data_IF_647075376254
#
_entry.id   IF_647075376254
#
_cell.length_a   1.000
_cell.length_b   1.000
_cell.length_c   1.000
_cell.angle_alpha   90.00
_cell.angle_beta   90.00
_cell.angle_gamma   90.00
#
_symmetry.space_group_name_H-M   'P 1'
#
loop_
_entity.id
_entity.type
_entity.pdbx_description
1 polymer ?
#
# COMPACT_ATOMS: atom_id res chain seq x y z
N UNK A 1 0.82 29.68 -33.38
CA UNK A 1 1.82 30.12 -33.08
C UNK A 1 2.36 29.84 -32.77
N UNK A 2 4.01 29.17 -33.40
CA UNK A 2 4.95 27.81 -33.27
C UNK A 2 5.59 29.11 -31.73
N UNK A 3 5.90 28.75 -30.79
CA UNK A 3 6.61 28.69 -29.63
C UNK A 3 7.82 27.91 -29.91
N UNK A 4 9.01 28.89 -30.57
CA UNK A 4 10.19 28.34 -30.19
C UNK A 4 10.57 28.15 -29.03
N UNK A 5 10.80 27.34 -28.51
CA UNK A 5 11.23 26.67 -27.25
C UNK A 5 12.89 26.51 -27.61
N UNK A 6 13.27 28.02 -27.32
CA UNK A 6 14.57 28.50 -27.01
C UNK A 6 15.02 27.16 -25.61
N UNK A 7 15.91 26.32 -26.63
CA UNK A 7 16.39 25.34 -25.55
C UNK A 7 17.36 26.22 -24.63
N UNK A 8 17.21 26.51 -23.26
CA UNK A 8 17.99 27.22 -22.12
C UNK A 8 18.89 26.08 -21.86
N UNK A 9 20.16 26.87 -22.21
CA UNK A 9 21.20 26.07 -22.01
C UNK A 9 21.87 26.90 -20.69
N UNK A 10 21.83 26.34 -19.88
CA UNK A 10 22.60 26.20 -18.57
C UNK A 10 24.35 26.44 -18.10
N UNK A 11 24.68 27.76 -18.37
CA UNK A 11 26.19 27.61 -18.45
C UNK A 11 26.94 28.04 -16.60
N UNK A 12 27.83 27.17 -16.44
CA UNK A 12 28.73 26.88 -15.20
C UNK A 12 30.18 27.87 -15.80
N UNK A 13 30.63 28.29 -15.67
CA UNK A 13 31.82 28.78 -16.06
C UNK A 13 33.05 28.66 -14.87
N UNK A 14 32.61 28.44 -13.92
CA UNK A 14 33.69 28.38 -12.73
C UNK A 14 33.61 27.08 -12.25
N UNK A 15 33.14 25.90 -12.61
CA UNK A 15 33.03 24.44 -11.97
C UNK A 15 34.55 23.53 -12.61
N UNK A 16 34.90 24.24 -13.69
CA UNK A 16 35.98 23.67 -14.19
C UNK A 16 36.99 24.48 -15.12
N UNK A 17 37.83 24.32 -15.62
CA UNK A 17 39.07 24.82 -16.55
C UNK A 17 38.43 25.36 -17.74
N UNK A 18 37.34 24.67 -17.90
CA UNK A 18 36.90 25.18 -19.25
C UNK A 18 35.06 24.58 -18.86
N UNK A 19 33.92 26.43 -19.13
CA UNK A 19 32.97 26.24 -18.82
C UNK A 19 32.25 24.96 -19.25
N UNK A 20 30.87 24.66 -18.61
CA UNK A 20 30.69 23.14 -18.52
C UNK A 20 28.78 23.78 -18.92
N UNK A 21 28.74 23.47 -19.77
CA UNK A 21 27.01 23.67 -20.07
C UNK A 21 25.92 22.54 -20.14
N UNK A 22 25.07 22.49 -19.85
CA UNK A 22 23.61 21.60 -19.54
C UNK A 22 22.38 21.99 -20.13
N UNK A 23 22.52 21.35 -21.53
CA UNK A 23 21.03 21.69 -21.94
C UNK A 23 20.23 20.44 -21.81
N UNK A 24 18.80 20.52 -21.91
CA UNK A 24 17.46 20.14 -22.33
C UNK A 24 17.48 19.11 -23.67
N UNK A 25 18.02 19.07 -24.21
CA UNK A 25 17.81 18.85 -26.01
C UNK A 25 17.95 17.15 -26.30
N UNK A 26 18.48 15.79 -25.69
CA UNK A 26 18.24 14.52 -25.53
C UNK A 26 16.76 14.46 -25.96
N UNK A 27 16.24 13.85 -26.67
CA UNK A 27 14.92 13.81 -27.54
C UNK A 27 14.99 11.79 -27.16
N UNK A 28 15.88 11.40 -26.96
CA UNK A 28 16.27 9.71 -27.03
C UNK A 28 16.41 9.34 -25.63
N UNK A 29 16.48 10.65 -24.13
CA UNK A 29 17.12 10.36 -23.43
C UNK A 29 15.43 10.09 -21.88
N UNK A 30 15.93 9.56 -20.97
CA UNK A 30 14.74 9.40 -19.57
C UNK A 30 15.63 9.41 -18.70
N UNK A 31 14.73 9.84 -17.82
CA UNK A 31 15.54 9.89 -16.27
C UNK A 31 15.02 8.48 -15.75
N UNK A 32 14.17 7.80 -16.58
CA UNK A 32 13.51 6.74 -15.91
C UNK A 32 13.94 5.63 -16.28
N UNK A 33 14.61 5.22 -17.05
CA UNK A 33 15.56 3.51 -17.45
C UNK A 33 15.22 2.51 -16.96
N UNK A 34 15.41 2.99 -15.07
CA UNK A 34 15.20 1.98 -14.79
C UNK A 34 13.87 1.35 -14.62
N UNK A 35 12.83 1.77 -14.88
CA UNK A 35 11.11 1.40 -15.01
C UNK A 35 10.91 0.15 -15.85
N UNK A 36 12.15 -0.16 -16.71
CA UNK A 36 11.50 -1.76 -17.37
C UNK A 36 11.33 -2.51 -16.42
N UNK A 37 11.86 -2.48 -15.71
CA UNK A 37 11.53 -3.68 -14.26
C UNK A 37 10.27 -3.90 -13.98
N UNK A 38 9.68 -2.47 -13.54
CA UNK A 38 7.92 -2.41 -13.49
C UNK A 38 7.19 -3.26 -14.35
N UNK A 39 7.54 -2.80 -15.54
CA UNK A 39 7.20 -3.55 -16.88
C UNK A 39 6.96 -5.14 -17.07
N UNK A 40 8.22 -5.32 -16.56
CA UNK A 40 8.94 -6.94 -16.62
C UNK A 40 7.98 -7.69 -15.06
N UNK A 41 7.81 -7.08 -13.99
CA UNK A 41 7.20 -7.57 -12.76
C UNK A 41 5.57 -7.31 -13.28
N UNK A 42 5.15 -6.29 -13.76
CA UNK A 42 3.34 -6.35 -14.37
C UNK A 42 3.45 -7.27 -15.37
N UNK A 43 4.32 -7.62 -16.18
CA UNK A 43 4.30 -8.75 -17.20
C UNK A 43 3.92 -10.10 -16.20
N UNK A 44 4.18 -10.55 -15.44
CA UNK A 44 4.41 -11.64 -14.72
C UNK A 44 3.38 -11.79 -13.63
N UNK A 45 2.66 -10.59 -13.35
CA UNK A 45 1.66 -10.49 -12.23
C UNK A 45 0.31 -10.58 -12.79
N UNK A 46 0.35 -9.99 -14.58
CA UNK A 46 -0.52 -9.49 -15.46
C UNK A 46 -1.44 -8.25 -14.54
N UNK A 47 -1.07 -7.88 -13.79
CA UNK A 47 -1.93 -6.70 -13.17
C UNK A 47 -2.71 -5.89 -13.99
N UNK A 48 -2.12 -4.54 -14.49
CA UNK A 48 -2.42 -3.64 -15.26
C UNK A 48 -3.68 -4.73 -16.21
N UNK A 49 -3.23 -5.47 -16.74
CA UNK A 49 -4.33 -6.12 -17.76
C UNK A 49 -5.52 -6.50 -17.18
N UNK A 50 -5.36 -7.66 -15.88
CA UNK A 50 -6.22 -7.66 -14.78
C UNK A 50 -7.44 -7.13 -14.28
N UNK A 51 -6.53 -5.66 -13.52
CA UNK A 51 -7.18 -4.31 -13.56
C UNK A 51 -8.36 -3.60 -14.86
N UNK A 52 -7.91 -3.43 -15.91
CA UNK A 52 -7.98 -3.37 -17.21
C UNK A 52 -9.25 -3.55 -17.93
N UNK A 53 -9.15 -5.23 -17.53
CA UNK A 53 -10.45 -5.72 -17.85
C UNK A 53 -11.73 -5.63 -17.70
N UNK A 54 -11.56 -5.18 -16.15
CA UNK A 54 -12.80 -4.51 -15.20
C UNK A 54 -13.56 -3.46 -15.84
N UNK A 55 -12.64 -2.42 -16.41
CA UNK A 55 -13.09 -1.63 -17.27
C UNK A 55 -14.03 -1.53 -18.16
N UNK A 56 -15.07 -1.16 -18.45
CA UNK A 56 -15.78 -0.90 -19.44
C UNK A 56 -15.14 0.54 -20.68
N UNK A 57 -15.17 0.13 -21.85
CA UNK A 57 -14.75 1.33 -22.74
C UNK A 57 -16.57 1.42 -23.50
N UNK A 58 -17.01 3.09 -23.64
CA UNK A 58 -17.98 3.45 -23.37
C UNK A 58 -17.62 4.41 -24.57
N UNK A 59 -16.45 4.63 -25.09
CA UNK A 59 -15.84 5.35 -26.19
C UNK A 59 -16.71 5.37 -27.65
N UNK A 60 -16.44 5.60 -28.48
CA UNK A 60 -16.81 5.59 -30.20
C UNK A 60 -15.37 5.02 -30.63
N UNK A 61 -15.35 3.81 -30.84
CA UNK A 61 -14.47 3.39 -31.54
C UNK A 61 -13.50 3.68 -32.32
N UNK A 62 -14.09 4.69 -33.48
CA UNK A 62 -12.95 5.64 -34.33
C UNK A 62 -12.91 6.89 -33.68
N UNK A 63 -12.61 7.05 -32.50
CA UNK A 63 -12.20 8.33 -31.79
C UNK A 63 -11.22 7.88 -30.78
N UNK A 64 -11.07 6.44 -30.46
CA UNK A 64 -10.26 5.74 -29.72
C UNK A 64 -8.77 6.14 -30.03
N UNK A 65 -7.93 7.02 -29.47
CA UNK A 65 -5.96 7.11 -29.13
C UNK A 65 -5.69 6.25 -28.33
N UNK A 66 -6.16 6.08 -27.04
CA UNK A 66 -5.38 5.39 -26.09
C UNK A 66 -6.78 4.27 -25.76
N UNK A 67 -6.40 3.44 -25.99
CA UNK A 67 -6.93 2.30 -25.13
C UNK A 67 -6.73 2.34 -23.73
N UNK A 68 -7.91 1.62 -23.01
CA UNK A 68 -8.25 1.55 -21.46
C UNK A 68 -6.84 1.12 -20.73
N UNK A 69 -6.36 0.12 -21.01
CA UNK A 69 -5.43 -0.83 -20.63
C UNK A 69 -3.68 0.53 -20.82
N UNK A 70 -3.74 0.78 -21.75
CA UNK A 70 -2.85 1.94 -22.34
C UNK A 70 -2.75 3.21 -20.87
N UNK A 71 -4.11 3.53 -20.94
CA UNK A 71 -4.16 5.00 -19.90
C UNK A 71 -3.93 4.47 -18.53
N UNK A 72 -4.70 2.69 -18.27
CA UNK A 72 -4.15 2.58 -16.75
C UNK A 72 -2.64 1.93 -16.71
N UNK A 73 -2.23 2.01 -17.70
CA UNK A 73 -0.70 1.31 -17.16
C UNK A 73 0.05 2.78 -17.73
N UNK A 74 -0.38 3.65 -17.96
CA UNK A 74 0.46 5.00 -17.93
C UNK A 74 0.39 5.49 -17.05
N UNK A 75 -0.81 5.67 -15.67
CA UNK A 75 -0.91 6.72 -14.81
C UNK A 75 -0.53 5.24 -13.92
N UNK A 76 -0.28 4.15 -13.82
CA UNK A 76 0.70 3.34 -12.76
C UNK A 76 1.93 3.12 -12.83
N UNK A 77 2.02 3.12 -13.83
CA UNK A 77 4.00 3.30 -14.11
C UNK A 77 4.13 4.61 -13.35
N UNK A 78 3.74 5.37 -14.45
CA UNK A 78 4.19 6.87 -13.53
C UNK A 78 3.82 6.99 -12.15
N UNK A 79 2.87 6.56 -11.46
CA UNK A 79 2.62 6.77 -9.89
C UNK A 79 4.24 6.15 -8.86
N UNK A 80 4.09 4.59 -9.76
CA UNK A 80 5.35 4.03 -9.25
C UNK A 80 7.00 4.66 -9.11
N UNK A 81 6.84 5.27 -10.32
CA UNK A 81 8.06 6.31 -10.77
C UNK A 81 7.97 7.61 -9.93
N UNK A 82 7.01 7.86 -9.95
CA UNK A 82 6.62 9.40 -8.54
C UNK A 82 6.36 10.18 -9.22
N UNK A 83 5.17 10.40 -10.02
CA UNK A 83 4.92 11.06 -10.85
C UNK A 83 3.34 10.73 -10.51
N UNK A 84 2.41 11.64 -9.41
CA UNK A 84 1.17 11.22 -8.51
C UNK A 84 0.10 11.40 -9.70
N UNK A 85 0.27 13.19 -10.11
CA UNK A 85 -0.76 13.59 -11.20
C UNK A 85 -0.90 12.99 -12.27
N UNK A 86 -2.05 13.62 -12.82
CA UNK A 86 -2.17 13.45 -14.20
C UNK A 86 -1.50 14.36 -14.85
N UNK A 87 -1.23 15.30 -14.27
CA UNK A 87 -0.36 16.69 -15.00
C UNK A 87 1.62 15.82 -15.43
N UNK A 88 1.56 15.96 -14.11
CA UNK A 88 3.26 15.04 -14.34
C UNK A 88 3.23 14.15 -15.24
N UNK A 89 2.60 12.57 -15.00
CA UNK A 89 2.07 11.63 -16.26
C UNK A 89 1.88 11.96 -17.43
N UNK A 90 1.55 13.46 -18.00
CA UNK A 90 1.19 14.35 -19.17
C UNK A 90 2.72 14.42 -19.87
N UNK A 91 3.21 15.29 -19.35
CA UNK A 91 4.58 15.41 -19.03
C UNK A 91 5.48 14.23 -19.66
N UNK A 92 5.05 13.37 -19.02
CA UNK A 92 5.96 11.95 -19.49
C UNK A 92 5.77 11.47 -21.06
N UNK A 93 4.86 12.61 -21.69
CA UNK A 93 3.89 11.76 -22.81
C UNK A 93 4.67 11.42 -23.77
N UNK A 94 5.82 12.57 -24.23
CA UNK A 94 7.23 12.04 -25.25
C UNK A 94 8.02 11.23 -24.56
N UNK A 95 8.73 10.74 -23.19
CA UNK A 95 9.29 10.18 -22.80
C UNK A 95 9.59 8.84 -23.54
N UNK A 96 10.33 8.40 -24.23
CA UNK A 96 10.84 7.23 -24.94
C UNK A 96 10.75 5.91 -23.77
N UNK A 97 11.41 5.94 -22.41
CA UNK A 97 10.66 4.95 -21.65
C UNK A 97 9.05 4.54 -21.21
N UNK A 98 8.79 5.63 -20.85
CA UNK A 98 7.46 5.61 -20.61
C UNK A 98 6.10 5.63 -21.56
N UNK A 99 6.64 5.61 -23.31
CA UNK A 99 6.16 5.08 -24.12
C UNK A 99 6.36 3.30 -24.60
N UNK A 100 7.87 2.80 -23.70
CA UNK A 100 7.84 1.32 -23.90
C UNK A 100 7.26 0.73 -22.57
N UNK A 101 7.60 1.19 -21.98
CA UNK A 101 5.75 1.00 -20.57
C UNK A 101 4.56 0.11 -20.95
N UNK A 102 3.96 1.27 -21.94
CA UNK A 102 2.84 1.18 -22.54
C UNK A 102 2.82 0.10 -23.22
N UNK A 103 3.55 -0.17 -24.45
CA UNK A 103 3.79 -1.15 -25.34
C UNK A 103 3.74 -0.37 -26.47
N UNK A 104 4.47 0.57 -26.60
CA UNK A 104 4.56 1.77 -27.91
C UNK A 104 6.15 1.71 -28.56
N UNK A 105 6.31 2.05 -29.60
CA UNK A 105 7.48 2.42 -29.84
C UNK A 105 8.15 3.70 -29.65
N UNK A 106 9.15 3.59 -28.64
CA UNK A 106 9.82 4.69 -27.79
C UNK A 106 9.92 6.04 -28.50
N UNK A 107 10.65 5.79 -29.92
CA UNK A 107 10.91 6.84 -31.18
C UNK A 107 9.97 7.23 -32.15
N UNK A 108 9.29 5.98 -32.78
CA UNK A 108 8.22 6.45 -34.31
C UNK A 108 6.41 6.93 -33.74
N UNK A 109 6.15 5.78 -32.67
CA UNK A 109 4.88 6.22 -32.13
C UNK A 109 4.60 7.54 -31.19
N UNK A 110 3.26 7.79 -31.88
CA UNK A 110 2.90 9.31 -30.87
C UNK A 110 2.86 8.94 -29.81
N UNK A 111 2.58 10.46 -29.17
CA UNK A 111 2.90 10.74 -27.66
C UNK A 111 2.01 9.77 -26.72
N UNK A 112 1.90 9.66 -25.59
CA UNK A 112 0.98 9.44 -24.79
C UNK A 112 -0.46 9.83 -24.46
N UNK A 113 -1.08 9.48 -23.55
CA UNK A 113 -2.49 10.42 -23.55
C UNK A 113 -1.99 11.90 -22.89
N UNK A 114 -2.06 12.53 -23.35
CA UNK A 114 -2.28 14.39 -22.68
C UNK A 114 -3.23 14.53 -21.70
N UNK A 115 -3.06 15.43 -20.13
CA UNK A 115 -3.42 15.35 -18.94
C UNK A 115 -4.93 15.48 -19.11
N UNK A 116 -5.72 16.45 -20.42
CA UNK A 116 -7.30 16.32 -20.03
C UNK A 116 -8.24 14.76 -20.88
N UNK A 117 -6.79 13.76 -21.73
CA UNK A 117 -7.32 12.78 -21.87
C UNK A 117 -7.57 11.47 -20.49
N UNK A 118 -6.15 11.77 -19.59
CA UNK A 118 -6.03 11.31 -18.29
C UNK A 118 -7.19 11.47 -17.07
N UNK A 119 -7.39 12.96 -17.39
CA UNK A 119 -8.58 13.32 -16.57
C UNK A 119 -9.86 13.19 -16.94
N UNK A 120 -10.40 12.72 -17.43
CA UNK A 120 -11.37 12.25 -18.23
C UNK A 120 -11.45 10.96 -18.01
N UNK A 121 -10.38 10.08 -18.22
CA UNK A 121 -10.43 8.31 -17.91
C UNK A 121 -10.50 8.37 -16.26
N UNK A 122 -9.81 9.42 -15.71
CA UNK A 122 -9.89 9.14 -14.01
C UNK A 122 -11.21 9.10 -13.27
N UNK A 123 -12.14 9.90 -14.09
CA UNK A 123 -13.72 10.02 -13.89
C UNK A 123 -14.52 9.08 -15.06
N UNK A 124 -13.96 8.47 -15.33
CA UNK A 124 -14.94 7.30 -16.11
C UNK A 124 -15.75 6.05 -15.42
N UNK A 125 -14.60 5.54 -14.19
CA UNK A 125 -15.31 4.38 -13.93
C UNK A 125 -16.29 4.53 -12.90
N UNK A 126 -17.39 3.29 -12.78
CA UNK A 126 -18.63 3.68 -12.24
C UNK A 126 -17.59 2.75 -11.14
N UNK A 127 -18.82 2.55 -10.04
CA UNK A 127 -18.89 1.63 -8.88
C UNK A 127 -18.88 0.43 -9.03
N UNK A 128 -19.30 -0.35 -9.86
CA UNK A 128 -19.32 -1.86 -10.07
C UNK A 128 -17.71 -2.27 -10.76
N UNK A 129 -17.38 -1.08 -11.46
CA UNK A 129 -16.41 -1.03 -11.75
C UNK A 129 -14.73 -1.43 -11.25
N UNK A 130 -14.75 -0.04 -10.47
CA UNK A 130 -13.93 -0.20 -9.51
C UNK A 130 -14.32 -1.56 -8.36
N UNK A 131 -15.11 -1.75 -8.10
CA UNK A 131 -15.41 -2.96 -6.82
C UNK A 131 -14.56 -3.99 -7.77
N UNK A 132 -15.01 -4.84 -9.19
CA UNK A 132 -14.43 -5.46 -9.95
C UNK A 132 -12.78 -5.34 -9.76
N UNK A 133 -12.20 -4.06 -9.81
CA UNK A 133 -10.59 -3.21 -10.10
C UNK A 133 -10.24 -4.19 -8.71
N UNK A 134 -11.12 -3.71 -7.82
CA UNK A 134 -10.44 -3.96 -6.09
C UNK A 134 -10.46 -5.37 -6.12
N UNK A 135 -11.48 -6.28 -6.49
CA UNK A 135 -11.23 -7.74 -6.62
C UNK A 135 -10.08 -8.35 -7.23
N UNK A 136 -10.01 -7.95 -8.45
CA UNK A 136 -8.92 -8.46 -9.11
C UNK A 136 -7.51 -7.96 -8.70
N UNK A 137 -7.47 -6.54 -7.76
CA UNK A 137 -6.15 -6.36 -7.62
C UNK A 137 -6.04 -7.69 -6.11
N UNK A 138 -7.08 -7.89 -5.51
CA UNK A 138 -6.64 -9.00 -4.06
C UNK A 138 -6.41 -10.44 -5.26
N UNK A 139 -6.67 -11.17 -6.28
CA UNK A 139 -6.70 -11.81 -6.53
C UNK A 139 -5.45 -11.62 -6.93
N UNK A 140 -5.09 -10.86 -7.80
CA UNK A 140 -3.46 -11.02 -7.87
C UNK A 140 -2.35 -11.04 -7.06
N UNK A 141 -2.89 -9.82 -5.73
CA UNK A 141 -2.17 -10.67 -4.89
C UNK A 141 -1.70 -11.98 -4.27
N UNK A 142 -2.85 -12.33 -3.87
CA UNK A 142 -3.57 -14.10 -3.78
C UNK A 142 -2.43 -14.84 -4.24
N UNK A 143 -3.14 -15.21 -5.37
CA UNK A 143 -2.28 -15.67 -6.53
C UNK A 143 -1.06 -15.94 -6.86
N UNK A 144 -0.23 -14.68 -6.74
CA UNK A 144 1.18 -14.42 -6.81
C UNK A 144 1.57 -15.28 -5.43
N UNK A 145 1.40 -15.21 -4.17
CA UNK A 145 1.59 -15.81 -3.28
C UNK A 145 1.33 -17.24 -3.55
N UNK A 146 0.43 -17.56 -3.92
CA UNK A 146 -0.34 -18.95 -3.79
C UNK A 146 0.80 -19.63 -4.63
N UNK A 147 1.35 -19.48 -6.18
CA UNK A 147 2.02 -19.70 -6.96
C UNK A 147 3.61 -19.82 -6.35
N UNK A 148 3.89 -19.22 -5.48
CA UNK A 148 5.34 -18.66 -4.69
C UNK A 148 5.48 -19.70 -3.89
N UNK A 149 4.28 -19.99 -2.98
CA UNK A 149 4.39 -20.96 -1.68
C UNK A 149 3.89 -22.03 -2.15
N UNK A 150 3.23 -21.95 -3.28
CA UNK A 150 2.56 -23.72 -3.40
C UNK A 150 1.82 -24.00 -2.91
N UNK A 151 0.47 -22.81 -2.37
CA UNK A 151 -0.28 -23.13 -1.72
C UNK A 151 0.04 -23.95 -0.06
N UNK A 152 1.12 -23.55 0.29
CA UNK A 152 1.48 -24.42 1.40
C UNK A 152 1.65 -23.19 2.64
N UNK A 153 1.25 -22.40 2.79
CA UNK A 153 1.21 -21.10 3.46
C UNK A 153 0.92 -21.70 4.79
N UNK A 154 1.35 -22.16 6.29
CA UNK A 154 0.64 -22.35 7.62
C UNK A 154 -0.10 -21.45 8.04
N UNK A 155 0.05 -19.98 8.19
CA UNK A 155 -0.67 -18.97 8.85
C UNK A 155 -0.39 -17.97 7.53
N UNK A 156 -1.88 -17.43 7.49
CA UNK A 156 -1.83 -16.18 6.84
C UNK A 156 -2.49 -14.94 8.10
N UNK A 157 -1.82 -14.03 8.06
CA UNK A 157 -2.12 -12.94 8.72
C UNK A 157 -2.77 -12.18 7.96
N UNK A 158 -4.20 -11.53 8.76
CA UNK A 158 -4.47 -10.71 7.91
C UNK A 158 -4.77 -8.82 8.68
N UNK A 159 -4.01 -8.13 8.06
CA UNK A 159 -4.12 -6.87 8.97
C UNK A 159 -5.09 -5.83 8.63
N UNK A 160 -6.01 -5.08 9.05
CA UNK A 160 -6.57 -4.16 8.62
C UNK A 160 -6.24 -2.63 9.36
N UNK A 161 -6.23 -1.77 8.89
CA UNK A 161 -5.78 -0.29 9.93
C UNK A 161 -7.26 0.55 8.57
N UNK A 162 -7.50 1.33 8.98
CA UNK A 162 -7.90 3.03 8.46
C UNK A 162 -6.73 3.96 8.79
N UNK A 163 -6.84 4.54 7.80
CA UNK A 163 -5.87 5.52 7.85
C UNK A 163 -6.87 6.86 7.52
N UNK A 164 -6.34 7.95 7.77
CA UNK A 164 -6.66 9.62 7.10
C UNK A 164 -6.45 9.69 5.53
N UNK A 165 -7.10 10.52 5.12
CA UNK A 165 -6.73 11.12 3.39
C UNK A 165 -6.91 12.36 3.64
N UNK A 166 -6.27 13.61 4.07
CA UNK A 166 -7.02 15.13 3.83
C UNK A 166 -7.61 15.52 2.82
N UNK A 167 -8.75 16.16 3.15
CA UNK A 167 -8.95 17.00 1.46
C UNK A 167 -8.35 18.22 1.22
N UNK A 168 -8.58 18.01 -0.44
CA UNK A 168 -7.81 18.90 -0.59
C UNK A 168 -8.83 19.94 -1.38
N UNK A 169 -10.34 20.78 -0.72
CA UNK A 169 -10.99 21.37 -1.27
C UNK A 169 -12.51 20.59 -0.85
N UNK A 170 -13.54 21.19 -1.79
CA UNK A 170 -14.48 20.54 -1.70
C UNK A 170 -14.87 19.36 -2.57
N UNK A 171 -14.90 18.26 -1.99
CA UNK A 171 -14.51 17.11 -2.40
C UNK A 171 -15.96 16.19 -1.87
N UNK A 172 -16.83 15.39 -2.61
CA UNK A 172 -17.85 14.34 -1.85
C UNK A 172 -17.56 13.68 -0.87
N UNK A 173 -18.27 13.56 0.19
CA UNK A 173 -18.33 12.71 0.88
C UNK A 173 -16.89 12.95 2.01
N UNK A 174 -16.23 13.93 1.91
CA UNK A 174 -15.63 14.28 2.95
C UNK A 174 -16.20 14.72 3.87
N UNK A 175 -15.54 14.64 5.56
CA UNK A 175 -16.33 15.53 6.47
C UNK A 175 -14.83 15.40 7.93
N UNK A 176 -15.53 16.22 8.71
CA UNK A 176 -14.91 16.50 9.52
C UNK A 176 -14.42 15.28 10.40
N UNK A 177 -13.24 14.70 11.00
CA UNK A 177 -13.06 13.79 11.77
C UNK A 177 -12.20 13.85 12.81
N UNK A 178 -13.01 13.65 14.10
CA UNK A 178 -12.33 14.14 15.06
C UNK A 178 -11.26 13.72 16.05
N UNK A 179 -10.90 12.50 15.14
CA UNK A 179 -9.60 11.85 15.62
C UNK A 179 -8.60 11.94 14.56
N UNK A 180 -8.48 12.37 13.23
CA UNK A 180 -7.25 13.20 12.94
C UNK A 180 -7.80 14.78 12.95
N UNK A 181 -8.58 15.63 13.65
CA UNK A 181 -8.99 16.73 13.57
C UNK A 181 -8.61 17.57 12.10
N UNK A 182 -9.12 17.11 11.15
CA UNK A 182 -9.15 17.57 9.86
C UNK A 182 -10.69 16.66 9.02
N UNK A 183 -10.63 17.27 7.84
CA UNK A 183 -11.73 16.84 6.85
C UNK A 183 -10.78 15.97 5.86
N UNK A 184 -11.17 14.94 5.94
CA UNK A 184 -10.55 13.84 5.38
C UNK A 184 -11.81 12.57 4.74
N UNK A 185 -10.90 11.96 3.97
CA UNK A 185 -11.96 10.69 3.91
C UNK A 185 -11.13 9.90 4.99
N UNK A 186 -11.62 8.18 5.57
CA UNK A 186 -11.18 7.13 5.89
C UNK A 186 -11.12 6.05 5.35
N UNK A 187 -10.09 5.86 4.52
CA UNK A 187 -10.18 4.97 3.92
C UNK A 187 -9.60 3.40 4.40
N UNK A 188 -10.05 2.30 4.42
CA UNK A 188 -9.60 1.39 4.71
C UNK A 188 -8.37 0.54 3.78
N UNK A 189 -7.32 0.06 4.34
CA UNK A 189 -6.59 -0.59 3.36
C UNK A 189 -5.86 -2.28 4.20
N UNK A 190 -5.99 -3.43 3.08
CA UNK A 190 -5.75 -4.19 4.27
C UNK A 190 -4.55 -4.96 3.90
N UNK A 191 -3.78 -5.65 4.55
CA UNK A 191 -2.22 -6.47 4.25
C UNK A 191 -2.06 -7.86 4.84
N UNK A 192 -1.58 -8.62 4.19
CA UNK A 192 -1.53 -9.98 4.48
C UNK A 192 0.29 -10.26 4.68
N UNK A 193 0.33 -11.34 5.70
CA UNK A 193 1.61 -11.74 6.43
C UNK A 193 1.30 -13.43 5.97
N UNK A 194 2.47 -13.70 5.15
CA UNK A 194 2.62 -14.86 5.14
C UNK A 194 3.86 -16.03 6.19
N UNK A 195 3.23 -16.79 7.37
CA UNK A 195 3.45 -17.54 8.10
C UNK A 195 4.77 -16.43 9.09
N UNK A 196 6.01 -16.48 8.84
CA UNK A 196 7.33 -15.41 9.75
C UNK A 196 7.88 -14.77 9.30
N UNK A 197 7.48 -13.93 7.56
CA UNK A 197 7.82 -13.06 6.64
C UNK A 197 7.48 -12.17 6.92
N UNK A 198 8.75 -10.99 6.84
CA UNK A 198 9.22 -9.85 7.63
C UNK A 198 7.89 -8.63 6.91
N UNK A 199 7.55 -9.33 5.59
CA UNK A 199 7.13 -8.14 4.69
C UNK A 199 5.28 -8.12 5.09
N UNK A 200 4.74 -7.07 5.05
CA UNK A 200 3.03 -7.14 4.40
C UNK A 200 2.72 -6.47 3.26
N UNK A 201 1.73 -7.43 2.78
CA UNK A 201 1.47 -7.66 1.03
C UNK A 201 0.10 -6.82 0.82
N UNK A 202 0.26 -5.44 0.31
CA UNK A 202 -0.90 -5.06 0.11
C UNK A 202 -2.38 -5.69 -0.41
N UNK A 203 -3.35 -5.75 -0.09
CA UNK A 203 -4.59 -6.63 -0.50
C UNK A 203 -5.98 -6.08 -1.21
N UNK A 204 -6.56 -4.94 0.02
CA UNK A 204 -7.19 -3.94 -0.33
C UNK A 204 -6.58 -2.70 -0.13
N UNK A 205 -7.21 -1.51 -1.15
CA UNK A 205 -7.35 -0.37 -0.57
C UNK A 205 -8.75 0.81 -0.84
N UNK A 206 -9.54 0.60 0.16
CA UNK A 206 -10.89 1.29 0.18
C UNK A 206 -10.97 2.40 0.69
N UNK A 207 -11.34 3.41 -0.09
CA UNK A 207 -11.99 4.72 0.30
C UNK A 207 -13.46 4.59 0.87
N UNK A 208 -13.70 5.48 2.16
CA UNK A 208 -14.26 5.93 2.52
C UNK A 208 -15.43 7.53 2.76
N UNK A 209 -15.69 7.37 3.41
CA UNK A 209 -16.83 9.00 3.64
C UNK A 209 -15.94 8.76 5.31
N UNK A 210 -15.56 10.17 5.55
CA UNK A 210 -14.42 10.37 6.77
C UNK A 210 -15.37 10.57 8.04
N UNK A 211 -16.55 10.82 7.81
CA UNK A 211 -17.31 10.35 9.11
C UNK A 211 -17.76 9.03 9.64
N UNK A 212 -17.51 8.12 8.52
CA UNK A 212 -17.86 6.52 9.18
C UNK A 212 -17.06 5.92 10.28
N UNK A 213 -17.50 4.99 10.90
CA UNK A 213 -16.91 4.20 12.17
C UNK A 213 -15.40 3.59 11.44
N UNK A 214 -14.70 3.22 11.79
CA UNK A 214 -13.62 2.26 11.93
C UNK A 214 -13.71 1.21 11.47
N UNK A 215 -14.91 0.25 12.02
CA UNK A 215 -15.20 -0.64 11.74
C UNK A 215 -16.21 -0.57 10.62
N UNK A 216 -16.53 -0.09 9.64
CA UNK A 216 -17.45 0.20 8.22
C UNK A 216 -16.53 -0.36 7.25
N UNK A 217 -17.60 -1.23 6.65
CA UNK A 217 -17.23 -2.03 5.62
C UNK A 217 -16.34 -3.23 6.12
N UNK A 218 -15.86 -3.62 7.70
CA UNK A 218 -14.74 -4.52 7.79
C UNK A 218 -14.95 -5.84 7.20
N UNK A 219 -16.37 -6.04 8.11
CA UNK A 219 -17.03 -7.45 7.97
C UNK A 219 -16.99 -7.50 6.49
N UNK A 220 -17.53 -7.17 5.45
CA UNK A 220 -17.35 -7.62 4.05
C UNK A 220 -16.21 -7.73 3.66
N UNK A 221 -15.43 -6.88 3.67
CA UNK A 221 -13.72 -6.29 3.23
C UNK A 221 -13.09 -8.49 3.72
N UNK A 222 -13.08 -8.69 4.95
CA UNK A 222 -12.55 -9.87 5.21
C UNK A 222 -13.37 -11.04 5.53
N UNK A 223 -15.38 -10.95 4.62
CA UNK A 223 -15.59 -12.58 3.88
C UNK A 223 -15.20 -12.54 2.55
N UNK A 224 -14.68 -11.79 1.74
CA UNK A 224 -14.46 -11.60 0.36
C UNK A 224 -13.15 -12.04 1.02
N UNK A 225 -12.18 -11.25 1.24
CA UNK A 225 -10.46 -11.95 1.66
C UNK A 225 -10.85 -13.58 1.98
N UNK A 226 -11.09 -13.76 3.73
CA UNK A 226 -11.34 -15.10 3.75
C UNK A 226 -11.70 -16.07 2.79
N UNK A 227 -12.74 -15.77 2.00
CA UNK A 227 -13.18 -16.91 0.83
C UNK A 227 -12.23 -17.13 -0.16
N UNK A 228 -11.42 -16.10 -0.49
CA UNK A 228 -10.78 -16.06 -1.75
C UNK A 228 -9.34 -16.81 -1.04
N UNK A 229 -8.51 -16.71 0.42
CA UNK A 229 -7.40 -16.95 1.03
C UNK A 229 -7.85 -18.46 1.49
N UNK A 230 -9.01 -19.13 1.67
CA UNK A 230 -9.29 -20.60 1.93
C UNK A 230 -9.22 -21.29 0.78
N UNK A 231 -9.71 -20.63 -0.60
CA UNK A 231 -9.65 -20.80 -1.31
C UNK A 231 -8.07 -21.50 -1.83
N UNK A 232 -7.08 -20.95 -2.16
CA UNK A 232 -6.22 -20.91 -2.36
C UNK A 232 -4.61 -21.42 -1.75
N UNK A 233 -5.36 -21.42 -0.25
CA UNK A 233 -4.72 -22.05 0.61
C UNK A 233 -5.64 -22.59 2.09
N UNK A 234 -5.96 -24.09 1.38
CA UNK A 234 -7.02 -24.65 2.29
C UNK A 234 -6.53 -25.22 3.51
N UNK A 235 -5.19 -25.45 3.66
CA UNK A 235 -4.59 -26.12 4.47
C UNK A 235 -4.07 -25.34 5.95
N UNK A 236 -4.09 -23.35 5.58
CA UNK A 236 -3.73 -22.89 6.61
C UNK A 236 -4.70 -22.32 7.56
N UNK A 237 -4.22 -21.56 8.58
CA UNK A 237 -5.16 -21.32 9.99
C UNK A 237 -4.91 -19.76 9.36
N UNK A 238 -6.11 -19.18 9.68
CA UNK A 238 -5.82 -17.47 9.63
C UNK A 238 -6.15 -17.02 10.68
N UNK A 239 -5.31 -15.61 10.64
CA UNK A 239 -5.65 -14.77 11.61
C UNK A 239 -5.92 -13.63 11.28
N UNK A 240 -6.65 -12.47 12.29
CA UNK A 240 -6.98 -11.57 12.28
C UNK A 240 -6.31 -10.77 13.16
N UNK A 241 -5.64 -9.13 12.89
CA UNK A 241 -5.47 -8.59 13.75
C UNK A 241 -6.06 -6.83 13.70
N UNK A 242 -6.14 -6.23 14.43
CA UNK A 242 -7.40 -5.04 14.53
C UNK A 242 -7.00 -4.28 15.48
N UNK A 243 -6.99 -2.99 15.36
CA UNK A 243 -7.01 -1.86 16.43
C UNK A 243 -8.61 -2.10 16.84
N UNK A 244 -8.57 -0.90 17.79
CA UNK A 244 -9.58 -0.69 18.83
C UNK A 244 -11.04 0.08 18.06
N UNK A 245 -10.81 0.69 16.66
CA UNK A 245 -12.02 1.24 15.98
C UNK A 245 -12.70 0.00 15.55
N UNK A 246 -12.20 -0.90 15.24
CA UNK A 246 -12.75 -2.39 14.61
C UNK A 246 -14.03 -3.06 15.93
N UNK A 247 -13.58 -2.78 17.22
CA UNK A 247 -13.78 -3.96 18.17
C UNK A 247 -15.74 -3.48 18.14
N UNK A 248 -16.34 -3.81 17.30
CA UNK A 248 -17.69 -3.64 17.02
C UNK A 248 -18.33 -4.98 17.17
N UNK A 249 -19.44 -4.96 18.08
CA UNK A 249 -20.34 -6.16 17.87
C UNK A 249 -20.47 -7.03 16.59
N UNK A 250 -20.57 -6.67 15.51
CA UNK A 250 -20.66 -7.32 14.08
C UNK A 250 -19.72 -7.81 13.51
N UNK A 251 -18.50 -7.47 13.64
CA UNK A 251 -17.44 -7.85 13.43
C UNK A 251 -16.42 -9.02 14.37
N UNK A 252 -16.75 -8.40 15.92
CA UNK A 252 -16.24 -9.49 16.47
C UNK A 252 -17.05 -10.82 16.69
N UNK A 253 -18.95 -10.59 16.40
CA UNK A 253 -19.68 -11.69 15.90
C UNK A 253 -19.06 -12.90 14.74
N UNK A 254 -18.88 -12.00 13.65
CA UNK A 254 -17.96 -12.52 12.81
C UNK A 254 -16.90 -13.40 12.36
N UNK A 255 -16.29 -13.02 13.14
CA UNK A 255 -14.51 -13.62 13.42
C UNK A 255 -14.88 -14.75 14.34
N UNK A 256 -15.68 -14.75 15.35
CA UNK A 256 -16.33 -15.76 16.16
C UNK A 256 -17.06 -16.88 15.37
N UNK A 257 -17.32 -16.50 14.08
CA UNK A 257 -18.06 -17.81 13.57
C UNK A 257 -17.79 -18.02 12.28
N UNK A 258 -15.98 -17.43 12.12
CA UNK A 258 -15.32 -18.22 11.25
C UNK A 258 -14.51 -19.06 11.31
N UNK A 259 -14.40 -20.78 10.65
CA UNK A 259 -13.54 -21.87 11.25
C UNK A 259 -12.30 -21.50 11.00
N UNK A 260 -11.62 -21.98 12.26
CA UNK A 260 -10.07 -21.84 11.36
C UNK A 260 -9.30 -20.64 11.68
N UNK A 261 -10.31 -19.88 12.49
CA UNK A 261 -9.65 -18.44 12.43
C UNK A 261 -9.14 -18.14 13.75
N UNK A 262 -8.17 -17.54 13.58
CA UNK A 262 -7.60 -16.76 15.07
C UNK A 262 -8.05 -15.17 14.98
N UNK A 263 -8.26 -14.46 15.95
CA UNK A 263 -8.27 -13.27 15.83
C UNK A 263 -7.82 -12.50 17.29
N UNK A 264 -6.76 -11.27 17.43
CA UNK A 264 -6.67 -10.43 18.32
C UNK A 264 -7.48 -9.21 17.76
N UNK A 265 -8.24 -8.42 18.72
CA UNK A 265 -8.82 -6.60 18.44
C UNK A 265 -8.48 -5.97 19.82
N UNK A 266 -7.85 -5.06 19.43
CA UNK A 266 -7.65 -3.81 20.48
C UNK A 266 -8.85 -3.78 21.23
N UNK A 267 -9.26 -2.86 22.22
CA UNK A 267 -10.61 -2.88 22.91
C UNK A 267 -10.63 -1.25 23.81
N UNK A 268 -11.12 -0.72 23.62
CA UNK A 268 -11.15 0.79 24.18
C UNK A 268 -11.45 0.37 25.83
N UNK A 269 -10.97 0.85 26.67
CA UNK A 269 -11.19 1.00 28.20
C UNK A 269 -12.73 1.70 28.43
N UNK A 270 -13.11 1.24 29.55
CA UNK A 270 -14.47 1.65 29.34
C UNK A 270 -15.05 1.31 31.71
N UNK A 271 -15.64 1.83 32.22
CA UNK A 271 -15.25 1.23 33.75
C UNK A 271 -15.97 0.06 34.22
N UNK A 272 -16.21 -0.84 33.43
CA UNK A 272 -16.28 -2.38 33.86
C UNK A 272 -14.78 -2.74 33.79
N UNK A 273 -13.92 -2.77 32.53
CA UNK A 273 -12.98 -3.10 32.41
C UNK A 273 -11.65 -2.65 33.10
N UNK A 274 -11.86 -1.32 33.86
CA UNK A 274 -11.17 -0.58 34.38
C UNK A 274 -11.09 -0.95 35.96
N UNK A 275 -12.55 -0.94 36.39
CA UNK A 275 -12.91 -2.02 37.85
C UNK A 275 -12.01 -3.55 37.76
N UNK A 276 -12.06 -4.04 36.64
CA UNK A 276 -11.76 -5.78 36.70
C UNK A 276 -10.21 -5.77 36.43
N UNK A 277 -9.48 -4.85 35.90
CA UNK A 277 -7.76 -4.75 35.91
C UNK A 277 -7.24 -4.12 36.85
N UNK A 278 -8.08 -3.48 37.80
CA UNK A 278 -7.94 -2.37 39.09
C UNK A 278 -6.94 -3.40 40.32
N UNK A 279 -7.15 -5.10 40.77
CA UNK A 279 -6.16 -5.56 41.48
C UNK A 279 -4.55 -5.69 40.60
N UNK A 280 -4.32 -5.66 39.37
CA UNK A 280 -3.45 -5.66 38.59
C UNK A 280 -2.48 -4.03 38.49
N UNK A 281 -3.38 -3.34 38.40
CA UNK A 281 -3.34 -1.86 38.24
C UNK A 281 -2.18 -1.58 39.54
N UNK A 282 -3.26 -2.24 40.92
CA UNK A 282 -2.70 -1.57 41.84
C UNK A 282 -1.17 -2.15 42.70
N UNK A 283 -0.81 -3.19 42.35
CA UNK A 283 0.42 -4.48 41.70
C UNK A 283 1.14 -3.66 41.00
N UNK A 284 1.04 -3.08 39.72
CA UNK A 284 1.90 -2.92 38.85
C UNK A 284 2.20 -0.95 39.52
N UNK A 285 0.93 -0.10 39.97
CA UNK A 285 2.05 0.70 40.75
C UNK A 285 2.85 1.08 42.26
N UNK A 286 2.42 -0.38 42.67
CA UNK A 286 3.33 -0.65 43.62
C UNK A 286 4.66 -0.99 43.38
N UNK A 287 4.94 -1.56 42.07
CA UNK A 287 6.38 -1.86 41.02
C UNK A 287 6.87 -0.85 40.65
N UNK A 288 5.96 -0.21 39.94
CA UNK A 288 6.62 1.30 39.45
C UNK A 288 7.19 1.94 40.74
N UNK A 289 6.31 2.15 41.80
CA UNK A 289 7.05 3.35 42.92
C UNK A 289 8.38 2.51 43.47
N UNK A 290 8.58 1.46 43.59
CA UNK A 290 9.80 0.77 44.04
C UNK A 290 10.86 0.46 42.97
N UNK A 291 10.88 0.24 41.73
CA UNK A 291 12.02 0.40 40.59
C UNK A 291 12.06 1.66 40.03
N UNK A 292 10.96 2.84 40.28
CA UNK A 292 11.22 4.09 39.35
C UNK A 292 10.61 4.02 38.17
N UNK A 293 10.73 2.85 37.36
CA UNK A 293 10.63 2.72 35.89
C UNK A 293 9.06 2.50 35.64
N UNK A 294 8.46 2.66 34.06
CA UNK A 294 7.58 1.78 33.99
C UNK A 294 7.54 0.26 33.84
N UNK A 295 6.24 -0.08 34.62
CA UNK A 295 6.22 -1.14 35.41
C UNK A 295 4.81 -1.57 34.74
N UNK A 296 4.71 -3.47 34.26
CA UNK A 296 3.38 -3.62 33.71
C UNK A 296 3.29 -5.34 33.97
N UNK A 297 2.17 -5.80 34.38
CA UNK A 297 1.22 -6.75 34.63
C UNK A 297 0.53 -7.34 33.40
N UNK A 298 0.67 -8.08 32.90
CA UNK A 298 -0.29 -9.41 32.00
C UNK A 298 -1.04 -10.37 32.64
N UNK A 299 -2.27 -10.15 32.03
CA UNK A 299 -3.35 -11.27 32.42
C UNK A 299 -4.19 -11.36 31.85
N UNK A 300 -5.49 -11.66 32.17
CA UNK A 300 -7.02 -12.15 31.46
C UNK A 300 -7.82 -12.20 32.59
N UNK A 301 -9.45 -12.09 31.93
CA UNK A 301 -10.70 -12.49 32.54
C UNK A 301 -11.33 -12.36 31.39
N UNK A 302 -12.73 -13.30 31.80
CA UNK A 302 -14.19 -13.42 30.78
C UNK A 302 -14.70 -12.12 31.26
N UNK A 303 -15.18 -11.31 29.91
CA UNK A 303 -15.56 -10.43 29.91
C UNK A 303 -17.08 -10.17 28.69
N UNK A 304 -18.25 -9.57 29.25
CA UNK A 304 -19.58 -9.79 27.95
C UNK A 304 -20.03 -8.15 28.72
N UNK A 305 -20.16 -7.21 27.65
CA UNK A 305 -21.23 -6.22 27.01
C UNK A 305 -22.28 -6.81 27.85
N UNK A 306 -23.16 -5.63 28.25
CA UNK A 306 -24.54 -5.99 28.85
C UNK A 306 -25.68 -5.92 27.58
N UNK A 307 -25.47 -5.73 26.48
CA UNK A 307 -26.29 -5.56 25.74
C UNK A 307 -25.71 -6.09 24.08
N UNK A 308 -24.70 -5.68 24.11
CA UNK A 308 -24.26 -6.08 22.17
C UNK A 308 -23.54 -7.62 22.16
N UNK A 309 -23.35 -8.17 22.88
CA UNK A 309 -22.12 -9.19 23.30
C UNK A 309 -23.08 -10.61 23.99
N UNK A 310 -23.26 -11.40 22.65
CA UNK A 310 -23.91 -12.68 23.04
C UNK A 310 -23.66 -13.55 24.25
N UNK A 311 -22.39 -13.42 24.71
CA UNK A 311 -21.38 -14.68 25.22
C UNK A 311 -20.42 -13.92 26.06
N UNK A 312 -19.81 -14.90 26.92
CA UNK A 312 -18.41 -13.92 27.53
C UNK A 312 -17.29 -14.07 26.55
N UNK A 313 -16.38 -13.31 26.23
CA UNK A 313 -15.19 -13.21 25.61
C UNK A 313 -13.99 -13.31 26.47
N UNK A 314 -12.62 -13.86 26.03
CA UNK A 314 -11.44 -13.66 26.56
C UNK A 314 -10.72 -12.50 26.29
N UNK A 315 -10.60 -11.62 27.31
CA UNK A 315 -10.05 -10.37 27.73
C UNK A 315 -8.53 -10.70 28.21
N UNK A 316 -7.94 -10.42 27.30
CA UNK A 316 -6.38 -9.91 27.97
C UNK A 316 -6.11 -8.48 27.98
N UNK A 317 -5.38 -8.37 29.05
CA UNK A 317 -4.65 -7.05 29.48
C UNK A 317 -3.48 -7.14 29.78
N UNK A 318 -2.72 -5.86 29.50
CA UNK A 318 -1.75 -4.98 30.21
C UNK A 318 -1.71 -3.88 30.98
N UNK A 319 -1.66 -4.34 32.19
CA UNK A 319 -1.70 -3.23 33.40
C UNK A 319 -0.57 -2.51 33.52
N UNK A 320 -0.91 -1.34 33.12
CA UNK A 320 0.59 -0.47 33.00
C UNK A 320 0.45 1.15 33.68
N UNK A 321 1.86 1.22 34.04
CA UNK A 321 2.00 2.34 34.95
C UNK A 321 3.33 2.89 34.04
N UNK A 322 2.90 3.61 33.13
CA UNK A 322 3.60 4.78 32.63
C UNK A 322 4.82 5.69 33.27
N UNK A 323 5.83 5.70 33.60
CA UNK A 323 6.34 6.78 33.34
C UNK A 323 7.80 7.66 32.81
N UNK A 324 7.49 9.15 32.59
CA UNK A 324 8.32 9.75 31.59
C UNK A 324 9.02 10.82 32.74
N UNK A 325 10.41 11.41 31.55
CA UNK A 325 11.00 12.09 32.85
C UNK A 325 10.16 13.27 33.21
N UNK A 326 10.05 14.08 34.19
CA UNK A 326 9.61 15.18 34.32
C UNK A 326 7.69 15.02 34.11
N UNK A 327 7.63 14.14 34.19
CA UNK A 327 6.19 14.16 34.09
C UNK A 327 5.33 12.88 35.47
N UNK A 328 4.50 12.99 36.34
CA UNK A 328 3.91 11.96 36.73
C UNK A 328 3.57 11.19 36.40
N UNK A 329 3.76 9.69 37.07
CA UNK A 329 3.17 8.01 36.36
C UNK A 329 1.55 8.44 36.34
N UNK A 330 1.03 7.50 34.87
CA UNK A 330 0.15 7.32 34.50
C UNK A 330 -0.34 5.95 34.15
N UNK A 331 -1.28 5.74 34.97
CA UNK A 331 -2.00 4.63 34.90
C UNK A 331 -2.34 4.28 33.01
N UNK A 332 -2.02 3.74 32.25
CA UNK A 332 -2.13 2.79 31.01
C UNK A 332 -3.05 1.73 31.10
N UNK A 333 -3.80 0.91 31.10
CA UNK A 333 -4.43 -0.30 31.17
C UNK A 333 -4.98 -0.48 29.27
N UNK A 334 -4.50 -1.62 29.14
CA UNK A 334 -4.93 -1.91 27.74
C UNK A 334 -5.56 -3.27 27.39
N UNK A 335 -6.24 -3.28 26.76
CA UNK A 335 -7.20 -4.25 26.53
C UNK A 335 -7.26 -5.05 24.61
N UNK A 336 -6.98 -6.57 25.23
CA UNK A 336 -7.15 -7.35 23.80
C UNK A 336 -8.18 -8.37 23.99
N UNK A 337 -9.22 -8.16 22.67
CA UNK A 337 -10.30 -9.41 22.85
C UNK A 337 -9.82 -10.26 21.88
N UNK A 338 -9.70 -11.86 21.96
CA UNK A 338 -9.24 -12.50 21.27
C UNK A 338 -9.75 -14.18 21.59
N UNK A 339 -9.71 -15.28 20.85
CA UNK A 339 -10.40 -16.49 20.89
C UNK A 339 -9.32 -17.42 20.94
N UNK A 340 -8.26 -16.48 20.89
CA UNK A 340 -6.91 -18.15 21.09
C UNK A 340 -6.58 -18.23 22.43
N UNK A 341 -6.05 -19.05 22.56
CA UNK A 341 -6.19 -19.80 24.06
C UNK A 341 -4.54 -19.32 24.58
N UNK A 342 -3.27 -19.23 23.94
CA UNK A 342 -2.10 -19.13 24.50
C UNK A 342 -1.73 -17.90 25.42
N UNK A 343 -0.23 -17.85 26.22
CA UNK A 343 -0.55 -16.93 27.19
C UNK A 343 -0.60 -15.61 27.08
N UNK A 344 -1.35 -14.80 27.96
CA UNK A 344 -1.74 -13.20 27.56
C UNK A 344 -0.67 -12.51 27.49
N UNK A 345 0.78 -12.31 27.94
CA UNK A 345 2.07 -12.05 27.75
C UNK A 345 2.18 -11.95 26.37
N UNK A 346 2.70 -13.27 25.81
CA UNK A 346 2.75 -13.65 24.54
C UNK A 346 1.74 -13.26 23.42
N UNK A 347 0.61 -13.39 23.56
CA UNK A 347 -0.54 -13.16 22.76
C UNK A 347 -0.42 -11.19 22.61
N UNK A 348 -0.17 -10.50 23.31
CA UNK A 348 -0.14 -9.21 23.67
C UNK A 348 0.99 -8.73 22.69
N UNK A 349 2.30 -9.15 23.18
CA UNK A 349 4.04 -9.12 22.48
C UNK A 349 4.38 -9.17 21.61
N UNK A 350 4.22 -10.78 21.43
CA UNK A 350 4.47 -11.62 20.26
C UNK A 350 3.34 -11.44 19.21
N UNK A 351 2.31 -11.29 19.39
CA UNK A 351 0.71 -11.41 17.93
C UNK A 351 0.21 -9.85 18.09
N UNK A 352 -0.11 -9.51 19.26
CA UNK A 352 -0.67 -8.11 18.73
C UNK A 352 0.34 -7.24 18.06
N UNK A 353 0.91 -6.84 19.03
CA UNK A 353 2.19 -5.57 19.05
C UNK A 353 2.87 -5.20 17.73
N UNK A 354 2.76 -6.41 16.91
CA UNK A 354 3.48 -6.78 15.39
C UNK A 354 2.20 -6.67 14.96
N UNK A 355 1.04 -5.51 14.70
CA UNK A 355 0.58 -4.58 14.10
C UNK A 355 0.99 -3.65 13.78
N UNK A 356 1.86 -3.33 14.49
CA UNK A 356 2.94 -1.87 14.71
C UNK A 356 3.20 -2.22 13.23
N UNK A 357 3.44 -3.08 12.74
CA UNK A 357 4.41 -3.16 10.95
C UNK A 357 3.38 -2.88 10.39
N UNK A 358 2.15 -2.66 9.92
CA UNK A 358 1.26 -2.06 9.47
C UNK A 358 1.68 -0.73 9.04
N UNK A 359 1.84 0.04 10.34
CA UNK A 359 1.67 1.64 10.53
C UNK A 359 3.03 1.71 9.22
N UNK A 360 4.41 1.27 9.41
CA UNK A 360 5.33 1.20 8.45
C UNK A 360 4.90 0.98 6.79
N UNK A 361 3.59 0.21 6.80
CA UNK A 361 3.37 0.08 5.33
C UNK A 361 2.13 1.30 4.49
N UNK A 362 1.60 1.70 5.97
CA UNK A 362 0.89 2.68 5.70
C UNK A 362 1.94 4.03 5.37
N UNK A 363 2.62 4.00 6.05
CA UNK A 363 3.87 5.36 6.22
C UNK A 363 4.82 5.37 4.14
N UNK A 364 4.60 3.95 4.19
CA UNK A 364 5.51 4.10 2.78
C UNK A 364 3.85 4.24 1.35
N UNK A 365 2.72 4.02 1.85
CA UNK A 365 1.92 4.72 0.97
C UNK A 365 1.75 5.96 1.05
N UNK A 366 1.46 6.79 2.25
CA UNK A 366 1.51 8.04 2.26
C UNK A 366 2.75 8.49 1.91
N UNK A 367 4.15 8.34 2.64
CA UNK A 367 5.15 9.37 1.82
C UNK A 367 6.11 9.26 0.61
N UNK A 368 5.70 7.44 0.19
CA UNK A 368 6.00 6.65 -0.74
C UNK A 368 5.06 6.90 -1.80
N UNK A 369 4.31 6.67 -2.10
CA UNK A 369 3.31 6.45 -3.31
C UNK A 369 1.79 7.61 -3.00
N UNK A 370 2.14 8.29 -2.08
CA UNK A 370 1.20 9.24 -1.87
C UNK A 370 -0.54 9.20 -2.30
N UNK A 371 -0.28 8.23 -1.71
CA UNK A 371 -2.24 7.77 -1.96
C UNK A 371 -3.31 8.79 -1.59
N UNK A 372 -3.05 9.73 -0.39
CA UNK A 372 -3.97 10.82 -0.17
C UNK A 372 -3.92 11.67 -1.14
N UNK A 373 -2.77 11.44 -2.79
CA UNK A 373 -3.31 12.27 -3.74
C UNK A 373 -5.10 12.00 -4.08
N UNK A 374 -5.88 12.61 -3.30
CA UNK A 374 -6.84 12.19 -3.84
C UNK A 374 -7.60 13.32 -4.75
N UNK A 375 -7.44 14.17 -5.38
CA UNK A 375 -7.83 15.81 -5.62
C UNK A 375 -8.77 15.94 -6.60
N UNK A 376 -9.68 14.98 -6.95
CA UNK A 376 -10.98 14.74 -7.84
C UNK A 376 -12.08 14.81 -6.86
N UNK A 377 -12.76 15.93 -7.53
CA UNK A 377 -14.48 16.59 -6.67
C UNK A 377 -15.22 15.29 -6.55
N UNK A 378 -15.29 14.38 -7.19
CA UNK A 378 -16.04 12.86 -7.52
C UNK A 378 -15.44 11.74 -7.07
N UNK A 379 -15.90 11.40 -5.35
CA UNK A 379 -15.75 10.16 -5.15
C UNK A 379 -14.80 9.13 -5.58
N UNK A 380 -15.96 8.66 -6.65
CA UNK A 380 -15.35 6.88 -7.34
C UNK A 380 -13.76 7.56 -7.93
N UNK A 381 -14.04 8.93 -8.68
CA UNK A 381 -12.47 8.99 -9.44
C UNK A 381 -11.68 8.99 -8.51
N UNK A 382 -11.72 9.07 -7.31
CA UNK A 382 -10.85 9.43 -6.15
C UNK A 382 -10.33 7.96 -5.66
N UNK A 383 -11.99 7.26 -5.62
CA UNK A 383 -11.64 5.76 -5.49
C UNK A 383 -10.83 4.63 -6.60
N UNK A 384 -10.60 5.79 -7.71
CA UNK A 384 -10.42 4.88 -8.89
C UNK A 384 -8.74 5.48 -8.76
N UNK A 385 -8.18 6.66 -8.14
CA UNK A 385 -6.67 7.21 -7.94
C UNK A 385 -6.25 5.93 -6.90
N UNK A 386 -7.06 6.05 -5.80
CA UNK A 386 -6.59 4.88 -5.05
C UNK A 386 -6.31 3.92 -5.06
N UNK A 387 -6.53 2.84 -6.32
CA UNK A 387 -7.19 1.56 -6.82
C UNK A 387 -5.83 1.67 -8.11
N UNK A 388 -5.48 2.64 -8.44
CA UNK A 388 -3.84 2.97 -9.35
C UNK A 388 -2.83 3.12 -8.68
N UNK A 389 -2.82 3.54 -7.65
CA UNK A 389 -1.92 3.60 -5.98
C UNK A 389 -1.58 2.91 -5.72
N UNK A 390 -2.14 1.76 -5.18
CA UNK A 390 -2.44 0.64 -4.66
C UNK A 390 -2.08 -0.56 -5.46
N UNK A 391 -2.19 -0.01 -6.75
CA UNK A 391 -1.67 -1.33 -8.01
C UNK A 391 0.15 -1.12 -8.41
N UNK A 392 0.18 0.39 -8.61
CA UNK A 392 1.54 0.92 -8.59
C UNK A 392 2.38 0.47 -7.15
N UNK A 393 2.09 0.13 -5.66
CA UNK A 393 2.43 -0.24 -4.53
C UNK A 393 3.06 -1.70 -5.36
N UNK A 394 2.00 -2.65 -5.24
CA UNK A 394 2.11 -3.85 -5.80
C UNK A 394 3.40 -4.21 -6.51
N UNK A 395 3.64 -3.39 -7.58
CA UNK A 395 4.83 -3.78 -8.38
C UNK A 395 5.78 -3.22 -7.98
N UNK A 396 5.95 -1.99 -7.02
CA UNK A 396 7.34 -1.90 -6.11
C UNK A 396 6.94 -2.92 -4.85
N UNK A 397 6.34 -3.91 -4.38
CA UNK A 397 6.11 -5.04 -3.31
C UNK A 397 6.65 -5.86 -4.35
N UNK A 398 6.56 -6.40 -5.34
CA UNK A 398 6.97 -7.29 -6.43
C UNK A 398 8.52 -7.09 -6.46
N UNK A 399 9.19 -5.92 -6.76
CA UNK A 399 10.42 -5.42 -6.94
C UNK A 399 10.98 -5.79 -5.36
N UNK A 400 10.50 -5.73 -4.43
CA UNK A 400 11.02 -5.46 -3.38
C UNK A 400 11.42 -7.30 -2.85
N UNK A 401 10.06 -8.14 -2.90
CA UNK A 401 10.44 -9.08 -2.82
C UNK A 401 10.99 -9.93 -3.99
N UNK A 402 11.61 -9.55 -4.95
CA UNK A 402 12.84 -10.21 -5.94
C UNK A 402 13.97 -9.74 -5.06
N UNK A 403 14.45 -8.94 -4.30
CA UNK A 403 15.39 -8.13 -3.87
C UNK A 403 15.83 -9.04 -2.34
N UNK A 404 14.80 -9.91 -1.78
CA UNK A 404 14.85 -10.47 -0.63
C UNK A 404 16.54 -11.04 -0.12
N UNK A 405 17.26 -11.29 -0.41
CA UNK A 405 18.80 -11.74 -0.69
C UNK A 405 19.90 -10.63 -0.99
N UNK A 406 19.36 -9.49 -0.77
CA UNK A 406 20.20 -8.45 -1.33
C UNK A 406 20.23 -7.43 -0.07
N UNK A 407 21.17 -6.33 -0.02
CA UNK A 407 21.02 -5.30 0.57
C UNK A 407 20.16 -4.21 0.55
N UNK A 408 19.01 -4.22 -0.05
CA UNK A 408 18.17 -3.84 -0.46
C UNK A 408 16.74 -4.42 -0.03
N UNK A 409 16.71 -5.57 0.20
CA UNK A 409 15.40 -6.25 0.96
C UNK A 409 14.61 -5.81 1.72
N UNK A 410 14.99 -4.84 2.66
CA UNK A 410 14.43 -3.88 3.55
C UNK A 410 14.37 -2.41 3.22
N UNK A 411 14.15 -1.88 1.75
CA UNK A 411 14.12 -0.80 1.56
C UNK A 411 12.93 -0.06 1.02
N UNK A 412 12.67 0.85 1.19
CA UNK A 412 11.46 1.69 1.68
C UNK A 412 11.41 1.23 -0.17
N UNK A 413 10.09 2.14 -0.87
CA UNK A 413 9.60 2.62 -1.87
C UNK A 413 9.94 3.88 -2.74
N UNK A 414 10.77 4.74 -1.83
CA UNK A 414 11.44 5.70 -1.93
C UNK A 414 13.17 5.33 -2.62
N UNK A 415 13.21 4.75 -1.56
CA UNK A 415 14.65 4.16 -1.48
C UNK A 415 14.65 3.37 -3.15
N UNK A 416 14.08 2.34 -3.12
CA UNK A 416 13.89 1.46 -4.23
C UNK A 416 14.02 2.38 -5.83
N UNK A 417 12.65 3.10 -5.78
CA UNK A 417 12.74 4.01 -6.98
C UNK A 417 13.56 4.96 -7.07
N UNK A 418 14.49 5.34 -6.09
CA UNK A 418 15.88 6.09 -6.56
C UNK A 418 17.04 5.09 -6.98
N UNK A 419 16.94 3.89 -6.55
CA UNK A 419 18.14 2.46 -6.59
C UNK A 419 18.02 2.41 -7.89
N UNK A 420 16.50 1.73 -8.78
CA UNK A 420 16.51 1.11 -9.47
C UNK A 420 15.43 1.74 -10.61
N UNK A 421 15.05 2.88 -10.49
CA UNK A 421 13.71 3.53 -11.41
C UNK A 421 14.33 4.59 -12.02
N UNK A 422 14.80 5.26 -11.33
CA UNK A 422 15.53 6.67 -11.64
C UNK A 422 16.76 6.24 -12.04
N UNK A 423 17.00 6.29 -13.08
CA UNK A 423 18.40 5.87 -13.65
C UNK A 423 18.34 6.70 -15.28
N UNK A 424 19.15 7.89 -15.43
CA UNK A 424 19.16 8.30 -16.79
C UNK A 424 19.68 7.30 -17.47
N UNK A 425 18.95 7.36 -19.04
CA UNK A 425 19.13 5.93 -19.91
C UNK A 425 19.06 6.94 -21.01
N UNK A 426 19.50 6.56 -22.37
CA UNK A 426 18.98 6.86 -23.61
C UNK A 426 19.24 5.54 -24.57
N UNK A 427 17.46 6.09 -25.66
CA UNK A 427 16.84 4.78 -25.89
C UNK A 427 17.56 4.86 -27.15
N UNK A 428 17.81 3.69 -27.66
CA UNK A 428 18.37 3.64 -29.11
C UNK A 428 17.43 2.76 -30.31
N UNK A 429 16.57 2.79 -31.14
CA UNK A 429 15.86 2.07 -31.88
C UNK A 429 16.60 1.18 -33.20
N UNK A 430 16.13 0.39 -33.53
CA UNK A 430 16.85 -0.43 -34.71
C UNK A 430 15.59 -1.46 -35.06
N UNK A 431 15.75 -1.53 -36.20
CA UNK A 431 14.55 -2.98 -37.13
C UNK A 431 14.28 -4.01 -35.93
N UNK A 432 15.94 -4.57 -36.02
CA UNK A 432 16.01 -6.00 -34.88
C UNK A 432 16.09 -5.48 -33.37
N UNK A 433 16.10 -3.98 -32.29
CA UNK A 433 15.95 -4.47 -31.48
C UNK A 433 15.98 -2.88 -30.83
N UNK A 434 15.45 -2.62 -29.45
CA UNK A 434 15.21 -1.63 -28.69
C UNK A 434 16.52 -1.87 -27.65
N UNK A 435 17.48 -0.91 -27.75
CA UNK A 435 18.65 -0.65 -26.38
C UNK A 435 18.58 0.56 -25.39
N UNK A 436 18.74 0.18 -24.12
CA UNK A 436 18.89 0.89 -23.21
C UNK A 436 20.40 1.08 -22.54
N UNK A 437 20.74 2.01 -23.06
CA UNK A 437 22.36 2.58 -22.85
C UNK A 437 22.18 3.23 -21.63
N UNK A 438 22.45 2.62 -20.29
CA UNK A 438 22.59 2.28 -19.15
C UNK A 438 23.58 2.76 -18.53
N UNK A 439 23.96 4.14 -17.28
CA UNK A 439 25.58 4.56 -17.19
C UNK A 439 26.65 3.06 -16.68
N UNK A 440 27.64 2.93 -17.02
CA UNK A 440 28.07 2.13 -17.16
C UNK A 440 28.58 2.05 -15.79
N UNK A 441 28.92 3.44 -14.87
CA UNK A 441 29.71 3.20 -13.67
C UNK A 441 28.72 3.49 -12.55
N UNK A 442 27.26 2.39 -13.16
CA UNK A 442 25.79 2.71 -12.20
C UNK A 442 26.29 1.76 -11.33
N UNK A 443 26.05 2.24 -9.47
CA UNK A 443 26.74 2.12 -8.62
C UNK A 443 25.71 -0.12 -8.02
N UNK A 444 24.01 -0.03 -8.34
CA UNK A 444 23.49 -0.65 -7.90
C UNK A 444 23.76 -1.59 -9.58
N UNK A 445 24.61 -1.83 -10.29
CA UNK A 445 24.81 -2.73 -11.57
C UNK A 445 24.13 -3.88 -11.59
N UNK A 446 24.90 -4.96 -10.13
CA UNK A 446 24.94 -5.89 -9.99
C UNK A 446 23.60 -6.13 -9.71
N UNK A 447 23.39 -5.80 -8.81
CA UNK A 447 22.21 -5.94 -8.47
C UNK A 447 20.69 -5.59 -8.98
N UNK A 448 20.69 -4.36 -10.10
CA UNK A 448 19.68 -4.65 -10.88
C UNK A 448 19.55 -5.46 -12.20
N UNK A 449 21.18 -6.10 -12.43
CA UNK A 449 21.08 -7.29 -13.28
C UNK A 449 20.16 -8.45 -13.02
N UNK A 450 20.52 -8.50 -11.48
CA UNK A 450 20.24 -10.11 -10.52
C UNK A 450 18.27 -9.61 -10.98
N UNK A 451 18.19 -8.50 -10.55
CA UNK A 451 16.41 -8.20 -10.63
C UNK A 451 15.97 -7.92 -11.44
N UNK A 452 16.84 -7.85 -12.85
CA UNK A 452 16.30 -8.12 -14.11
C UNK A 452 15.76 -9.46 -14.37
N UNK A 453 17.26 -10.07 -14.11
CA UNK A 453 16.78 -11.80 -14.78
C UNK A 453 15.52 -12.36 -13.43
N UNK A 454 15.68 -12.24 -12.35
CA UNK A 454 14.44 -12.74 -11.59
C UNK A 454 13.22 -12.31 -12.18
N UNK A 455 12.95 -11.44 -12.51
CA UNK A 455 11.88 -11.02 -13.66
C UNK A 455 11.78 -11.36 -14.91
N UNK A 456 12.95 -12.40 -15.02
CA UNK A 456 12.55 -12.86 -16.24
C UNK A 456 13.31 -12.40 -18.05
N UNK A 457 14.31 -11.39 -17.44
CA UNK A 457 15.45 -10.80 -18.65
C UNK A 457 16.01 -12.26 -18.60
N UNK A 458 17.06 -12.32 -19.91
CA UNK A 458 17.96 -12.93 -20.14
C UNK A 458 19.29 -12.67 -20.21
N UNK A 459 20.26 -13.25 -20.55
CA UNK A 459 21.83 -12.51 -20.62
C UNK A 459 21.73 -13.05 -22.57
N UNK A 460 22.23 -11.78 -22.69
CA UNK A 460 21.87 -12.26 -24.38
C UNK A 460 23.50 -12.46 -24.45
#
# INVERSE_FOLDING_TARGET
MNEHTTTECLLFPDIFDRPVVAKFDEQQGSSDGGAVLLKAADRRLALTEALAACLQDNRQPGKVRHELQELLTQRIMAIACGYEDANDAARLASDPVHKLLVGRDPVEDEDLASQPTLSRFENTPDRKELFRMAEALADSVIERHRKRLHGRARRITIDLDPTDDPSHGQQQFTFFNTHYDCYCYLPVVAFLTFDKEPDQYLVAAVLRPGNVSGSCGAVGILRRLLARLREAFPKATFRVRLDGGFAAPEVLAFLDDQPHLEYVVNMASNKVLDRLVEPAMRKARGLSKQSGETEHIYGEFRYKTQKSWKYKRRIIYKAEVTRHPNRDPKDNPRFVVTNMKQNPQWLYKDIYCQRGDIENRIKELHYGMEIGRTSCSDFWANQFRVLMTAAAYILMQELRLRLARTNSARAQVSTLRERFLKIGVQVVTSVRRIVLHLPQAFPFRDTFSRLALSLGAQTG
#
